data_IF_556582030502
#
_entry.id   IF_556582030502
#
_cell.length_a   1.000
_cell.length_b   1.000
_cell.length_c   1.000
_cell.angle_alpha   90.00
_cell.angle_beta   90.00
_cell.angle_gamma   90.00
#
_symmetry.space_group_name_H-M   'P 1'
#
loop_
_entity.id
_entity.type
_entity.pdbx_description
1 polymer ?
#
# COMPACT_ATOMS: atom_id res chain seq x y z
N UNK A 1 15.96 11.13 12.13
CA UNK A 1 14.87 11.28 13.37
C UNK A 1 14.42 12.16 13.07
N UNK A 2 14.55 13.42 12.10
CA UNK A 2 13.69 14.41 11.69
C UNK A 2 12.41 13.70 10.57
N UNK A 3 12.82 12.90 9.80
CA UNK A 3 11.23 12.61 9.19
C UNK A 3 10.71 11.88 9.95
N UNK A 4 10.32 11.25 11.17
CA UNK A 4 9.81 10.55 11.70
C UNK A 4 8.84 11.61 12.75
N UNK A 5 9.14 12.94 12.74
CA UNK A 5 8.42 13.92 13.24
C UNK A 5 7.61 14.68 12.54
N UNK A 6 7.90 14.83 10.65
CA UNK A 6 6.82 15.61 10.21
C UNK A 6 6.58 14.99 8.72
N UNK A 7 7.02 13.65 8.79
CA UNK A 7 6.00 12.56 7.84
C UNK A 7 5.06 11.84 8.20
N UNK A 8 3.47 11.96 7.27
CA UNK A 8 2.12 12.23 8.03
C UNK A 8 1.90 11.00 7.08
N UNK A 9 2.41 10.95 5.83
CA UNK A 9 1.98 9.57 4.80
C UNK A 9 2.69 9.37 3.87
N UNK A 10 2.98 7.97 3.30
CA UNK A 10 3.72 7.27 1.86
C UNK A 10 2.31 7.02 0.95
N UNK A 11 2.39 7.53 0.05
CA UNK A 11 1.97 6.92 -1.40
C UNK A 11 2.71 6.24 -2.29
N UNK A 12 2.49 5.06 -2.31
CA UNK A 12 3.63 4.37 -3.74
C UNK A 12 2.38 4.15 -4.53
N UNK A 13 2.78 4.13 -6.22
CA UNK A 13 2.05 3.66 -7.12
C UNK A 13 3.33 3.14 -7.97
N UNK A 14 2.13 1.98 -8.50
CA UNK A 14 2.70 0.92 -9.76
C UNK A 14 1.33 1.17 -10.66
N UNK A 15 1.73 1.43 -12.16
CA UNK A 15 1.17 1.36 -13.11
C UNK A 15 1.53 -0.04 -13.46
N UNK A 16 0.10 -0.84 -13.62
CA UNK A 16 0.23 -2.15 -14.45
C UNK A 16 -0.94 -2.74 -15.41
N UNK A 17 -0.11 -3.58 -16.43
CA UNK A 17 -1.08 -3.51 -17.79
C UNK A 17 -2.47 -4.30 -17.03
N UNK A 18 -3.42 -3.69 -18.05
CA UNK A 18 -5.19 -4.01 -17.78
C UNK A 18 -4.92 -5.02 -18.75
N UNK A 19 -6.40 -6.00 -18.98
CA UNK A 19 -6.78 -6.96 -19.87
C UNK A 19 -7.24 -5.94 -21.19
N UNK A 20 -7.30 -4.70 -21.07
CA UNK A 20 -8.04 -4.09 -22.04
C UNK A 20 -6.86 -3.33 -23.12
N UNK A 21 -5.34 -3.20 -22.20
CA UNK A 21 -4.54 -2.71 -23.18
C UNK A 21 -4.16 -1.17 -22.54
N UNK A 22 -4.88 -1.07 -21.86
CA UNK A 22 -4.22 0.35 -20.52
C UNK A 22 -3.54 -0.05 -19.61
N UNK A 23 -3.24 1.02 -18.68
CA UNK A 23 -2.43 0.69 -17.54
C UNK A 23 -3.26 1.42 -16.50
N UNK A 24 -3.37 0.43 -15.73
CA UNK A 24 -4.12 0.57 -14.22
C UNK A 24 -3.26 1.04 -12.92
N UNK A 25 -2.97 2.12 -12.20
CA UNK A 25 -2.59 1.93 -10.68
C UNK A 25 -3.26 1.18 -9.83
N UNK A 26 -1.94 0.33 -9.25
CA UNK A 26 -2.17 -0.25 -8.31
C UNK A 26 -1.47 0.64 -7.25
N UNK A 27 -2.02 0.54 -5.82
CA UNK A 27 -1.75 1.27 -4.89
C UNK A 27 -1.29 0.76 -3.16
N UNK A 28 0.10 1.45 -2.45
CA UNK A 28 -0.07 1.05 -1.28
C UNK A 28 0.08 2.18 -0.61
N UNK A 29 -0.68 2.12 0.37
CA UNK A 29 -0.67 3.81 1.51
C UNK A 29 -0.22 3.08 2.99
N UNK A 30 0.64 3.87 3.27
CA UNK A 30 0.81 3.94 4.54
C UNK A 30 0.81 5.36 5.72
N UNK A 31 -0.19 5.38 6.47
CA UNK A 31 -0.52 6.86 7.39
C UNK A 31 0.46 6.67 8.44
N UNK A 32 1.11 7.77 8.81
CA UNK A 32 2.44 7.79 10.14
C UNK A 32 1.24 7.73 11.45
N UNK A 33 0.97 6.47 12.11
CA UNK A 33 0.46 6.42 12.89
C UNK A 33 2.11 6.23 14.04
N UNK A 34 1.38 6.68 15.66
CA UNK A 34 2.31 6.43 16.72
C UNK A 34 3.34 5.30 16.36
N UNK A 35 3.16 3.81 16.17
CA UNK A 35 3.77 2.83 16.22
C UNK A 35 4.39 2.91 14.70
N UNK A 36 4.43 3.23 13.22
CA UNK A 36 5.12 3.50 12.54
C UNK A 36 6.13 4.49 12.50
N UNK A 37 5.63 5.72 13.56
CA UNK A 37 6.15 6.83 13.96
C UNK A 37 7.81 6.22 14.70
N UNK A 38 7.32 5.22 15.77
CA UNK A 38 8.35 4.57 16.76
C UNK A 38 9.18 3.76 15.67
N UNK A 39 8.43 2.89 14.97
CA UNK A 39 9.67 1.82 13.95
C UNK A 39 11.01 2.90 13.18
N UNK A 40 10.41 4.10 12.33
CA UNK A 40 11.36 4.74 12.28
C UNK A 40 12.50 5.12 12.47
N UNK A 41 11.80 5.87 13.98
CA UNK A 41 12.69 6.33 14.76
C UNK A 41 13.97 5.58 15.78
N UNK A 42 13.34 4.11 15.60
CA UNK A 42 14.68 3.09 15.85
C UNK A 42 15.25 2.15 14.60
N UNK A 43 14.73 3.07 13.75
CA UNK A 43 15.35 2.09 12.22
C UNK A 43 14.43 0.61 12.07
N UNK A 44 13.13 0.86 12.60
CA UNK A 44 13.11 -0.77 12.09
C UNK A 44 11.96 -0.78 11.17
N UNK A 45 12.56 -0.75 9.96
CA UNK A 45 12.08 -0.33 9.04
C UNK A 45 11.30 -1.56 7.95
N UNK A 46 12.00 -2.75 8.43
CA UNK A 46 10.90 -4.22 7.71
C UNK A 46 9.96 -4.60 8.41
N UNK A 47 9.54 -4.32 9.72
CA UNK A 47 8.51 -4.38 10.61
C UNK A 47 7.23 -3.65 9.92
N UNK A 48 7.65 -2.21 9.37
CA UNK A 48 5.93 -1.67 8.71
C UNK A 48 5.51 -2.21 7.46
N UNK A 49 5.93 -3.16 7.00
CA UNK A 49 5.42 -3.93 5.89
C UNK A 49 4.30 -4.72 6.43
N UNK A 50 4.86 -5.64 7.86
CA UNK A 50 3.49 -6.45 8.82
C UNK A 50 2.92 -5.47 9.17
N UNK A 51 2.60 -4.21 9.17
CA UNK A 51 1.72 -2.92 9.96
C UNK A 51 0.92 -3.24 9.38
N UNK A 52 1.39 -2.78 7.43
CA UNK A 52 0.67 -1.85 6.19
C UNK A 52 -0.20 -3.00 6.18
N UNK A 53 0.55 -4.45 5.86
CA UNK A 53 -0.55 -5.55 5.63
C UNK A 53 -1.47 -6.21 6.92
N UNK A 54 -0.99 -5.99 7.92
CA UNK A 54 -2.19 -6.46 9.07
C UNK A 54 -3.27 -5.23 9.54
N UNK A 55 -3.15 -4.56 8.86
CA UNK A 55 -3.95 -3.08 9.08
C UNK A 55 -5.74 -3.32 8.59
N UNK A 56 -6.31 -3.30 9.15
CA UNK A 56 -7.60 -3.62 9.01
C UNK A 56 -8.36 -2.60 8.65
N UNK A 57 -7.90 -1.39 8.95
CA UNK A 57 -8.44 -0.53 9.06
C UNK A 57 -8.40 1.21 7.61
N UNK A 58 -9.72 1.55 7.04
CA UNK A 58 -9.40 1.98 5.61
C UNK A 58 -7.85 3.28 5.16
N UNK A 59 -7.58 3.81 5.74
CA UNK A 59 -6.63 4.61 6.29
C UNK A 59 -5.31 3.79 5.41
N UNK A 60 -5.06 2.77 5.82
CA UNK A 60 -3.77 1.53 5.27
C UNK A 60 -4.00 0.81 3.41
N UNK A 61 -3.01 0.73 2.86
CA UNK A 61 -3.42 -0.25 1.88
C UNK A 61 -2.09 -0.93 1.71
N UNK A 62 -1.63 -2.12 1.40
CA UNK A 62 -0.34 -3.13 1.01
C UNK A 62 -0.50 -2.54 -0.69
N UNK A 63 0.64 -3.11 -1.27
CA UNK A 63 0.45 -3.01 -2.64
C UNK A 63 -0.15 -4.78 -3.09
N UNK A 64 0.40 -5.85 -2.21
CA UNK A 64 -0.42 -6.84 -2.75
C UNK A 64 -1.76 -6.87 -2.77
N UNK A 65 -2.34 -6.52 -1.69
CA UNK A 65 -3.94 -6.11 -1.60
C UNK A 65 -4.01 -5.38 -2.52
N UNK A 66 -3.65 -4.06 -2.84
CA UNK A 66 -4.19 -3.64 -4.28
C UNK A 66 -4.29 -4.42 -5.42
N UNK A 67 -3.19 -4.63 -6.02
CA UNK A 67 -3.07 -5.81 -6.71
C UNK A 67 -3.59 -7.56 -7.15
N UNK A 68 -4.21 -7.55 -5.92
CA UNK A 68 -5.15 -8.58 -5.73
C UNK A 68 -6.24 -8.57 -5.97
N UNK A 69 -6.87 -7.24 -5.76
CA UNK A 69 -8.35 -6.86 -6.14
C UNK A 69 -8.10 -6.40 -7.74
N UNK A 70 -7.36 -5.45 -7.83
CA UNK A 70 -7.05 -5.25 -9.40
C UNK A 70 -7.00 -6.64 -10.35
N UNK A 71 -6.65 -7.65 -10.05
CA UNK A 71 -6.38 -9.08 -10.72
C UNK A 71 -7.72 -9.55 -10.60
N UNK A 72 -8.48 -9.38 -9.49
CA UNK A 72 -10.16 -10.12 -9.40
C UNK A 72 -10.97 -9.49 -10.25
N UNK A 73 -10.91 -8.12 -10.38
CA UNK A 73 -11.73 -6.93 -10.91
C UNK A 73 -11.40 -7.59 -12.59
N UNK A 74 -10.11 -7.59 -13.03
CA UNK A 74 -9.34 -8.05 -14.59
C UNK A 74 -10.10 -10.03 -15.15
N UNK A 75 -10.31 -10.22 -13.79
CA UNK A 75 -10.47 -12.01 -14.01
C UNK A 75 -12.18 -11.94 -14.16
N UNK A 76 -12.89 -11.30 -13.43
CA UNK A 76 -14.14 -10.70 -14.07
C UNK A 76 -15.00 -10.34 -15.17
N UNK A 77 -14.22 -9.59 -15.65
CA UNK A 77 -13.70 -8.96 -16.95
C UNK A 77 -13.62 -9.84 -18.06
N UNK A 78 -13.52 -10.63 -18.09
CA UNK A 78 -12.28 -11.41 -19.13
C UNK A 78 -13.54 -12.90 -19.03
N UNK A 79 -14.57 -12.82 -17.90
CA UNK A 79 -15.31 -14.10 -17.96
C UNK A 79 -17.27 -13.41 -18.32
N UNK A 80 -17.31 -12.12 -18.47
CA UNK A 80 -18.61 -11.58 -19.14
C UNK A 80 -18.31 -11.33 -20.50
#
# INVERSE_FOLDING_TARGET
>A
MQLSLVLTAVVSQQLVPSVDGYMIPAFEVMTVTPAIRNMIRDGKISQIDGVIHSSTGQAMYSMDSSLLTLYREQEEMLRN
#
